data_IF_441142502924
#
_entry.id   IF_441142502924
#
_cell.length_a   1.000
_cell.length_b   1.000
_cell.length_c   1.000
_cell.angle_alpha   90.00
_cell.angle_beta   90.00
_cell.angle_gamma   90.00
#
_symmetry.space_group_name_H-M   'P 1'
#
loop_
_entity.id
_entity.type
_entity.pdbx_description
1 polymer ?
#
# COMPACT_ATOMS: atom_id res chain seq x y z
N UNK A 1 -47.28 -44.37 -7.95
CA UNK A 1 -47.06 -43.18 -7.67
C UNK A 1 -46.17 -42.28 -6.35
N UNK A 2 -46.33 -42.74 -5.24
CA UNK A 2 -45.64 -42.44 -4.49
C UNK A 2 -44.32 -42.48 -3.76
N UNK A 3 -43.93 -44.08 -4.75
CA UNK A 3 -42.43 -43.97 -4.85
C UNK A 3 -41.84 -43.37 -5.93
N UNK A 4 -42.59 -43.09 -7.21
CA UNK A 4 -42.32 -42.18 -7.97
C UNK A 4 -41.43 -40.69 -7.44
N UNK A 5 -42.09 -40.22 -6.81
CA UNK A 5 -42.59 -38.97 -6.41
C UNK A 5 -41.31 -38.94 -5.43
N UNK A 6 -40.80 -40.26 -4.59
CA UNK A 6 -39.42 -40.18 -3.42
C UNK A 6 -38.65 -40.74 -4.10
N UNK A 7 -38.23 -40.97 -5.28
CA UNK A 7 -37.59 -41.06 -6.25
C UNK A 7 -37.03 -39.84 -7.28
N UNK A 8 -37.96 -39.27 -7.30
CA UNK A 8 -37.70 -37.67 -8.26
C UNK A 8 -36.98 -36.77 -7.17
N UNK A 9 -37.71 -37.03 -5.93
CA UNK A 9 -37.02 -35.78 -4.68
C UNK A 9 -35.35 -36.25 -4.21
N UNK A 10 -35.36 -37.66 -4.29
CA UNK A 10 -33.42 -38.45 -3.77
C UNK A 10 -32.91 -37.66 -4.96
N UNK A 11 -33.54 -37.42 -6.23
CA UNK A 11 -33.06 -37.29 -7.53
C UNK A 11 -32.05 -35.44 -7.33
N UNK A 12 -33.43 -34.56 -6.94
CA UNK A 12 -33.14 -33.47 -6.98
C UNK A 12 -32.39 -33.22 -5.68
N UNK A 13 -32.39 -33.47 -4.71
CA UNK A 13 -30.96 -33.52 -3.81
C UNK A 13 -29.91 -33.96 -3.69
N UNK A 14 -29.66 -34.90 -4.66
CA UNK A 14 -28.33 -35.23 -5.04
C UNK A 14 -27.67 -34.23 -5.81
N UNK A 15 -28.87 -33.29 -7.21
CA UNK A 15 -28.44 -32.69 -8.20
C UNK A 15 -28.09 -31.40 -6.73
N UNK A 16 -28.80 -30.62 -6.05
CA UNK A 16 -28.20 -29.85 -5.09
C UNK A 16 -26.75 -29.73 -4.35
N UNK A 17 -26.76 -30.95 -4.22
CA UNK A 17 -25.33 -32.03 -3.27
C UNK A 17 -24.16 -31.51 -4.39
N UNK A 18 -24.26 -32.09 -5.49
CA UNK A 18 -23.44 -32.17 -6.89
C UNK A 18 -23.02 -30.97 -7.00
N UNK A 19 -24.14 -29.71 -7.44
CA UNK A 19 -24.07 -28.41 -7.74
C UNK A 19 -22.95 -27.54 -6.82
N UNK A 20 -23.68 -28.05 -5.50
CA UNK A 20 -22.84 -27.43 -3.90
C UNK A 20 -21.51 -27.70 -3.92
N UNK A 21 -20.93 -28.78 -4.45
CA UNK A 21 -19.41 -29.62 -4.52
C UNK A 21 -18.77 -29.02 -5.64
N UNK A 22 -19.81 -28.65 -6.83
CA UNK A 22 -18.90 -28.01 -7.62
C UNK A 22 -18.30 -26.46 -7.81
N UNK A 23 -19.53 -26.08 -6.76
CA UNK A 23 -19.69 -24.61 -6.78
C UNK A 23 -18.69 -24.32 -5.97
N UNK A 24 -18.85 -24.77 -4.51
CA UNK A 24 -17.91 -24.99 -3.39
C UNK A 24 -16.17 -25.21 -4.14
N UNK A 25 -15.76 -25.82 -4.75
CA UNK A 25 -14.44 -26.22 -5.66
C UNK A 25 -13.49 -24.76 -5.60
N UNK A 26 -14.44 -23.39 -5.98
CA UNK A 26 -13.68 -22.06 -6.01
C UNK A 26 -13.36 -21.90 -5.03
N UNK A 27 -13.98 -22.31 -3.56
CA UNK A 27 -13.48 -21.58 -1.91
C UNK A 27 -12.26 -22.40 -1.17
N UNK A 28 -12.05 -23.28 -1.83
CA UNK A 28 -11.05 -23.61 -1.00
C UNK A 28 -9.52 -23.75 -2.05
N UNK A 29 -9.33 -21.96 -2.11
CA UNK A 29 -7.77 -21.75 -2.14
C UNK A 29 -6.52 -22.76 -1.30
N UNK A 30 -6.73 -23.43 -1.38
CA UNK A 30 -4.98 -24.51 -1.06
C UNK A 30 -4.24 -22.96 -1.58
N UNK A 31 -3.60 -22.82 -0.03
CA UNK A 31 -2.48 -21.64 -0.56
C UNK A 31 -1.20 -22.01 -1.83
N UNK A 32 -1.45 -22.41 -3.26
CA UNK A 32 -0.74 -22.47 -4.22
C UNK A 32 0.55 -21.47 -3.51
N UNK A 33 1.37 -22.14 -3.09
CA UNK A 33 3.23 -22.04 -3.15
C UNK A 33 3.01 -21.66 -4.76
N UNK A 34 3.26 -20.76 -5.23
CA UNK A 34 3.38 -20.98 -6.48
C UNK A 34 4.77 -21.59 -7.13
N UNK A 35 4.51 -22.56 -8.12
CA UNK A 35 6.02 -23.53 -8.45
C UNK A 35 7.04 -21.89 -9.12
N UNK A 36 7.76 -21.89 -8.45
CA UNK A 36 9.22 -21.03 -9.19
C UNK A 36 9.43 -21.43 -10.83
N UNK A 37 9.21 -20.63 -11.53
CA UNK A 37 9.41 -21.18 -12.76
C UNK A 37 10.87 -20.79 -13.33
N UNK A 38 12.05 -21.44 -13.35
CA UNK A 38 12.99 -21.54 -13.80
C UNK A 38 13.13 -21.08 -15.17
N UNK A 39 13.67 -19.59 -15.14
CA UNK A 39 14.71 -19.03 -16.24
C UNK A 39 15.84 -19.57 -16.16
N UNK A 40 16.42 -19.51 -16.96
CA UNK A 40 17.85 -20.02 -17.75
C UNK A 40 19.04 -19.32 -17.05
N UNK A 41 18.74 -18.69 -16.04
CA UNK A 41 19.87 -17.42 -15.45
C UNK A 41 20.26 -17.41 -14.11
N UNK A 42 19.28 -18.42 -13.57
CA UNK A 42 19.31 -18.73 -11.99
C UNK A 42 19.06 -17.34 -11.06
N UNK A 43 18.18 -16.73 -11.75
CA UNK A 43 17.73 -15.35 -10.74
C UNK A 43 15.92 -16.46 -10.44
N UNK A 44 15.86 -16.85 -8.84
CA UNK A 44 14.89 -16.71 -8.44
C UNK A 44 14.02 -15.57 -8.36
N UNK A 45 12.92 -15.80 -9.62
CA UNK A 45 11.96 -15.05 -9.60
C UNK A 45 10.39 -15.58 -8.84
N UNK A 46 10.18 -15.05 -7.56
CA UNK A 46 9.26 -15.78 -6.72
C UNK A 46 8.25 -14.77 -7.31
N UNK A 47 7.38 -15.08 -7.98
CA UNK A 47 5.98 -14.21 -8.45
C UNK A 47 5.46 -13.97 -6.92
N UNK A 48 5.58 -12.82 -6.21
CA UNK A 48 5.44 -12.19 -4.71
C UNK A 48 4.22 -11.58 -4.97
N UNK A 49 3.32 -12.14 -3.79
CA UNK A 49 2.37 -11.17 -4.00
C UNK A 49 2.12 -9.88 -3.54
N UNK A 50 1.40 -9.09 -4.02
CA UNK A 50 1.28 -7.27 -4.04
C UNK A 50 1.52 -7.33 -2.84
N UNK A 51 2.05 -6.18 -2.13
CA UNK A 51 2.29 -5.57 -0.61
C UNK A 51 0.69 -4.86 -0.23
N UNK A 52 0.17 -4.63 -1.45
CA UNK A 52 -1.76 -3.99 -1.66
C UNK A 52 -2.56 -4.95 -0.01
N UNK A 53 -2.79 -5.96 -0.02
CA UNK A 53 -3.34 -6.64 0.83
C UNK A 53 -2.82 -6.72 1.98
N UNK A 54 -1.70 -6.78 2.57
CA UNK A 54 -0.58 -6.82 3.81
C UNK A 54 -0.72 -5.02 4.38
N UNK A 55 -0.24 -4.08 2.96
CA UNK A 55 -1.03 -3.01 3.39
C UNK A 55 -2.14 -2.13 3.87
N UNK A 56 -3.72 -2.88 3.37
CA UNK A 56 -4.57 -2.48 4.00
C UNK A 56 -4.99 -2.84 5.01
N UNK A 57 -4.11 -4.00 5.91
CA UNK A 57 -4.37 -4.13 7.24
C UNK A 57 -3.65 -3.48 8.32
N UNK A 58 -2.48 -2.39 7.81
CA UNK A 58 -1.89 -2.13 8.56
C UNK A 58 -2.33 -0.59 8.50
N UNK A 59 -2.84 0.17 7.46
CA UNK A 59 -3.68 1.24 7.06
C UNK A 59 -4.66 1.46 7.62
N UNK A 60 -5.09 2.68 7.91
CA UNK A 60 -6.43 3.22 8.16
C UNK A 60 -7.58 2.81 7.21
N UNK A 61 -8.53 2.63 7.22
CA UNK A 61 -10.14 2.54 5.52
C UNK A 61 -10.55 3.99 5.77
N UNK A 62 -10.79 3.99 4.48
CA UNK A 62 -11.48 4.95 4.40
C UNK A 62 -12.77 5.59 5.19
N UNK A 63 -13.57 4.71 5.93
CA UNK A 63 -14.34 5.25 6.92
C UNK A 63 -13.41 5.79 7.99
N UNK A 64 -12.35 5.29 8.21
CA UNK A 64 -11.96 5.31 9.83
C UNK A 64 -11.19 7.18 9.56
N UNK A 65 -10.78 6.82 8.34
CA UNK A 65 -10.32 8.31 7.90
C UNK A 65 -11.44 9.61 7.83
N UNK A 66 -12.61 9.31 7.57
CA UNK A 66 -13.84 10.16 7.26
C UNK A 66 -14.10 10.92 8.65
N UNK A 67 -14.39 9.58 9.47
CA UNK A 67 -14.65 9.52 10.68
C UNK A 67 -13.72 10.66 11.64
N UNK A 68 -12.28 10.35 11.76
CA UNK A 68 -11.21 11.14 11.94
C UNK A 68 -11.09 12.85 11.77
N UNK A 69 -11.42 13.05 10.03
CA UNK A 69 -12.04 14.00 9.61
C UNK A 69 -13.24 14.74 10.06
N UNK A 70 -14.29 13.72 10.47
CA UNK A 70 -15.38 14.61 11.19
C UNK A 70 -15.60 15.12 12.27
N UNK A 71 -14.51 14.23 13.23
CA UNK A 71 -14.35 14.40 14.37
C UNK A 71 -13.04 15.81 14.75
N UNK A 72 -12.90 16.42 14.15
CA UNK A 72 -11.76 17.32 13.78
C UNK A 72 -13.01 18.48 13.60
N UNK A 73 -12.88 19.16 14.69
CA UNK A 73 -13.73 20.84 15.03
C UNK A 73 -13.04 21.65 14.48
N UNK A 74 -11.88 21.47 14.54
CA UNK A 74 -10.44 22.80 14.25
C UNK A 74 -9.65 22.14 12.90
N UNK A 75 -9.75 22.96 12.05
CA UNK A 75 -8.53 23.39 10.79
C UNK A 75 -7.44 23.99 11.40
N UNK A 76 -6.04 23.40 10.64
CA UNK A 76 -4.90 23.82 11.52
C UNK A 76 -4.41 25.05 11.27
N UNK A 77 -5.65 26.16 10.99
CA UNK A 77 -5.16 27.36 10.90
C UNK A 77 -6.59 28.57 11.49
N UNK A 78 -7.41 27.47 12.48
CA UNK A 78 -8.38 28.33 13.47
C UNK A 78 -9.81 28.67 12.56
N UNK A 79 -10.32 27.72 11.57
CA UNK A 79 -11.89 27.66 10.88
C UNK A 79 -11.87 26.12 10.69
N UNK A 80 -13.22 26.08 10.77
CA UNK A 80 -13.54 24.86 10.74
C UNK A 80 -13.16 24.06 8.91
N UNK A 81 -12.91 22.56 9.20
CA UNK A 81 -12.45 22.15 7.32
C UNK A 81 -13.86 21.71 6.94
N UNK A 82 -13.74 22.83 5.86
CA UNK A 82 -15.08 22.60 4.86
C UNK A 82 -14.81 20.95 4.46
N UNK A 83 -16.28 20.95 3.84
CA UNK A 83 -16.35 19.20 3.11
C UNK A 83 -15.36 19.15 1.71
N UNK A 84 -15.31 20.09 1.14
CA UNK A 84 -14.57 20.12 0.49
C UNK A 84 -12.79 19.71 0.94
N UNK A 85 -12.57 20.19 1.31
CA UNK A 85 -10.86 20.17 2.32
C UNK A 85 -11.42 18.51 2.58
N UNK A 86 -11.91 17.94 3.18
CA UNK A 86 -11.74 16.88 3.72
C UNK A 86 -12.08 15.85 2.64
N UNK A 87 -12.66 15.80 1.88
CA UNK A 87 -12.99 14.80 0.42
C UNK A 87 -11.59 15.18 -0.62
N UNK A 88 -10.69 16.56 -0.47
CA UNK A 88 -9.24 16.59 -0.95
C UNK A 88 -8.67 15.34 -0.04
N UNK A 89 -8.56 15.75 0.98
CA UNK A 89 -7.53 15.14 1.59
C UNK A 89 -7.31 13.79 1.68
N UNK A 90 -8.81 12.92 1.28
CA UNK A 90 -8.78 11.84 1.40
C UNK A 90 -8.85 10.61 0.00
N UNK A 91 -9.08 11.87 -1.01
CA UNK A 91 -8.70 11.58 -2.81
C UNK A 91 -7.13 11.78 -3.06
N UNK A 92 -6.45 12.73 -2.16
CA UNK A 92 -5.09 12.71 -2.07
C UNK A 92 -4.02 11.44 -1.12
N UNK A 93 -5.06 10.99 -0.08
CA UNK A 93 -4.41 10.17 0.50
C UNK A 93 -4.81 8.64 -0.31
N UNK A 94 -5.79 8.35 -1.00
CA UNK A 94 -6.00 6.92 -1.64
C UNK A 94 -5.01 7.01 -3.06
N UNK A 95 -5.09 8.24 -3.40
CA UNK A 95 -4.25 8.33 -4.95
C UNK A 95 -2.52 8.26 -4.51
N UNK A 96 -2.25 8.83 -3.28
CA UNK A 96 -0.52 8.66 -2.48
C UNK A 96 -0.42 7.23 -2.65
N UNK A 97 -1.10 6.79 -1.90
CA UNK A 97 -1.34 4.74 -1.45
C UNK A 97 -1.26 4.02 -3.19
N UNK A 98 -1.99 4.51 -3.95
CA UNK A 98 -2.40 3.70 -5.24
C UNK A 98 -1.11 4.26 -6.53
N UNK A 99 -0.59 5.31 -6.22
CA UNK A 99 0.83 5.63 -6.86
C UNK A 99 2.21 5.00 -6.55
N UNK A 100 2.36 5.04 -4.95
CA UNK A 100 2.95 3.93 -4.07
C UNK A 100 3.34 2.26 -4.55
N UNK A 101 2.53 1.74 -4.46
CA UNK A 101 1.84 0.75 -5.01
C UNK A 101 2.26 0.38 -6.27
N UNK A 102 1.86 1.02 -6.98
CA UNK A 102 1.70 1.00 -9.01
C UNK A 102 3.13 0.66 -8.95
N UNK A 103 3.89 1.90 -8.39
CA UNK A 103 5.44 1.96 -8.26
C UNK A 103 5.97 0.34 -7.86
N UNK A 104 5.68 0.23 -6.83
CA UNK A 104 6.48 -0.88 -6.18
C UNK A 104 6.13 -2.35 -7.49
N UNK A 105 4.89 -2.08 -7.43
CA UNK A 105 4.35 -3.68 -8.17
C UNK A 105 5.27 -3.32 -10.19
N UNK A 106 5.54 -2.30 -10.33
CA UNK A 106 6.04 -2.58 -11.76
C UNK A 106 7.31 -2.18 -11.30
N UNK A 107 8.20 -1.70 -10.38
CA UNK A 107 9.65 -1.84 -10.16
C UNK A 107 10.02 -3.29 -9.29
N UNK A 108 9.01 -3.91 -9.25
CA UNK A 108 9.45 -5.56 -8.68
C UNK A 108 8.97 -6.55 -9.99
N UNK A 109 8.47 -6.28 -11.23
CA UNK A 109 8.56 -6.51 -12.67
C UNK A 109 9.58 -6.39 -13.43
N UNK A 110 10.38 -5.17 -13.08
CA UNK A 110 11.76 -4.60 -13.68
C UNK A 110 12.81 -5.07 -12.76
N UNK A 111 12.60 -5.54 -11.54
CA UNK A 111 13.90 -6.36 -10.41
C UNK A 111 14.38 -4.95 -9.95
N UNK A 112 13.86 -4.43 -9.73
CA UNK A 112 14.66 -3.01 -8.78
C UNK A 112 14.37 -3.60 -7.37
N UNK A 113 15.73 -3.39 -6.81
CA UNK A 113 15.94 -3.87 -5.51
C UNK A 113 15.74 -3.03 -4.11
N UNK A 114 16.00 -1.64 -4.57
CA UNK A 114 16.34 -0.05 -3.32
C UNK A 114 15.02 0.86 -4.06
N UNK A 115 14.50 1.03 -3.19
CA UNK A 115 13.60 2.39 -3.22
C UNK A 115 14.16 3.46 -2.25
N UNK A 116 13.66 4.50 -2.90
CA UNK A 116 14.14 6.35 -2.05
C UNK A 116 12.94 6.86 -1.49
N UNK A 117 13.02 7.38 -0.02
CA UNK A 117 12.05 8.20 0.05
C UNK A 117 12.72 9.87 -0.16
N UNK A 118 11.70 10.41 -0.76
CA UNK A 118 11.95 12.04 -1.33
C UNK A 118 10.52 12.41 -1.17
N UNK A 119 10.95 13.70 -0.77
CA UNK A 119 9.73 14.98 -0.36
C UNK A 119 9.37 15.49 -1.39
N UNK A 120 7.93 16.04 -2.41
CA UNK A 120 7.66 16.33 -3.17
C UNK A 120 6.01 16.92 -2.87
N UNK A 121 6.14 18.57 -3.33
CA UNK A 121 6.74 19.15 -3.73
C UNK A 121 8.00 20.05 -2.66
N UNK A 122 6.97 19.84 -1.43
CA UNK A 122 7.69 20.62 -0.45
C UNK A 122 8.18 19.27 0.68
N UNK A 123 9.33 19.92 1.33
CA UNK A 123 9.80 18.82 2.51
C UNK A 123 8.40 18.83 3.67
N UNK A 124 8.66 17.53 4.04
CA UNK A 124 7.46 16.98 5.17
C UNK A 124 8.23 17.34 6.72
N UNK A 125 7.63 18.32 7.49
CA UNK A 125 7.81 18.66 9.00
C UNK A 125 7.80 17.32 9.88
N UNK A 126 6.88 16.40 9.38
CA UNK A 126 6.07 15.50 10.30
C UNK A 126 7.40 13.98 9.91
N UNK A 127 7.40 14.01 8.67
CA UNK A 127 8.45 12.76 8.26
C UNK A 127 9.61 13.10 8.42
N UNK A 128 10.41 13.91 8.05
CA UNK A 128 11.91 14.30 8.57
C UNK A 128 12.17 14.49 9.36
N UNK A 129 11.55 13.85 10.64
CA UNK A 129 11.85 13.89 12.28
C UNK A 129 12.26 12.37 12.26
N UNK A 130 11.95 11.03 11.56
CA UNK A 130 11.66 9.56 11.83
C UNK A 130 12.59 9.79 10.43
N UNK A 131 12.90 10.25 9.15
CA UNK A 131 14.04 9.50 8.42
C UNK A 131 13.99 11.24 7.73
N UNK A 132 15.17 11.19 6.62
CA UNK A 132 16.32 12.04 5.79
C UNK A 132 15.41 12.02 4.32
N UNK A 133 15.22 12.86 3.46
CA UNK A 133 15.49 12.73 1.62
C UNK A 133 16.55 11.77 1.35
N UNK A 134 16.32 10.75 0.69
CA UNK A 134 16.99 10.06 0.27
C UNK A 134 17.55 8.38 0.97
N UNK A 135 16.98 8.62 2.29
CA UNK A 135 16.95 7.39 3.05
C UNK A 135 16.24 6.25 1.67
N UNK A 136 17.11 4.87 2.16
CA UNK A 136 16.31 4.03 0.96
C UNK A 136 15.99 2.47 1.96
N UNK A 137 15.07 1.82 1.14
CA UNK A 137 14.79 0.80 1.75
C UNK A 137 14.91 -0.18 0.64
N UNK A 138 14.76 -1.21 0.93
CA UNK A 138 14.89 -2.14 0.32
C UNK A 138 13.35 -2.79 -0.22
N UNK A 139 13.43 -4.00 -1.33
CA UNK A 139 12.31 -4.33 -2.03
C UNK A 139 11.91 -5.38 -0.83
N UNK A 140 12.87 -6.07 -0.30
CA UNK A 140 12.40 -7.01 0.58
C UNK A 140 12.01 -6.76 1.89
N UNK A 141 12.38 -5.26 2.77
CA UNK A 141 11.84 -4.90 3.88
C UNK A 141 10.06 -4.29 3.38
N UNK A 142 10.53 -3.70 1.92
CA UNK A 142 8.58 -3.07 2.08
C UNK A 142 7.97 -4.42 1.71
N UNK A 143 8.27 -5.81 1.45
CA UNK A 143 7.41 -6.38 1.40
C UNK A 143 6.92 -7.24 2.78
N UNK A 144 8.09 -6.84 3.86
CA UNK A 144 8.27 -7.79 5.34
C UNK A 144 7.54 -6.73 6.17
N UNK A 145 7.38 -5.41 5.84
CA UNK A 145 7.12 -4.25 6.40
C UNK A 145 6.16 -3.33 5.47
N UNK A 146 4.75 -3.64 5.17
CA UNK A 146 4.06 -2.24 4.16
C UNK A 146 3.87 -1.65 4.62
N UNK A 147 3.96 -1.51 5.74
CA UNK A 147 4.17 0.07 6.39
C UNK A 147 4.85 1.11 6.16
N UNK A 148 6.16 0.74 5.98
CA UNK A 148 7.08 2.07 5.42
C UNK A 148 6.82 2.58 3.69
N UNK A 149 5.45 1.79 3.35
CA UNK A 149 5.11 2.67 2.29
C UNK A 149 4.25 4.02 2.30
N UNK A 150 4.51 4.97 1.91
CA UNK A 150 3.84 6.32 2.07
C UNK A 150 2.80 6.17 1.37
N UNK A 151 1.41 7.64 2.17
CA UNK A 151 1.84 8.57 2.98
C UNK A 151 1.99 7.71 4.27
N UNK A 152 2.38 8.69 5.17
CA UNK A 152 2.69 8.17 6.73
C UNK A 152 1.71 8.91 7.20
N UNK A 153 0.94 9.92 7.15
CA UNK A 153 -0.06 10.72 7.47
C UNK A 153 -0.59 11.53 6.73
N UNK A 154 -2.15 12.08 7.07
CA UNK A 154 -2.59 12.90 6.45
C UNK A 154 -1.82 14.08 5.55
N UNK A 155 -1.95 14.35 4.38
CA UNK A 155 -0.97 15.78 4.03
C UNK A 155 0.23 15.17 3.86
N UNK A 156 0.73 13.85 4.07
CA UNK A 156 2.14 13.83 3.83
C UNK A 156 2.50 13.58 2.16
N UNK A 157 4.12 14.43 2.07
CA UNK A 157 4.24 14.17 0.66
C UNK A 157 5.56 13.71 0.47
N UNK A 158 5.59 12.92 0.69
CA UNK A 158 6.63 11.58 0.92
C UNK A 158 6.33 10.56 -0.36
N UNK A 159 7.14 10.47 -1.16
CA UNK A 159 6.71 9.27 -1.77
C UNK A 159 8.38 8.58 -2.16
N UNK A 160 7.87 7.38 -2.81
CA UNK A 160 8.94 5.85 -3.12
C UNK A 160 9.69 6.30 -4.44
N UNK A 161 10.59 6.30 -4.81
CA UNK A 161 11.07 6.17 -5.85
C UNK A 161 12.31 4.97 -6.45
N UNK A 162 12.02 4.17 -7.35
CA UNK A 162 12.91 3.39 -7.77
C UNK A 162 14.49 3.70 -7.60
N UNK A 163 15.38 2.99 -7.03
CA UNK A 163 17.00 3.16 -7.81
C UNK A 163 17.36 2.20 -8.53
N UNK A 164 18.20 2.81 -10.37
CA UNK A 164 18.07 1.89 -10.85
C UNK A 164 19.62 1.91 -11.20
N UNK A 165 20.37 2.20 -10.36
CA UNK A 165 21.79 2.14 -10.23
C UNK A 165 22.59 3.11 -11.16
N UNK A 166 21.82 3.64 -11.97
CA UNK A 166 22.90 4.74 -13.31
C UNK A 166 22.47 6.14 -12.65
N UNK A 167 21.52 6.38 -11.68
CA UNK A 167 21.78 7.75 -11.29
C UNK A 167 22.79 8.18 -10.31
N UNK A 168 23.51 9.48 -10.14
CA UNK A 168 24.61 10.05 -9.75
C UNK A 168 23.87 10.08 -8.47
N UNK A 169 24.34 9.11 -7.38
CA UNK A 169 24.18 8.87 -5.62
C UNK A 169 24.09 10.48 -5.11
N UNK A 170 24.87 11.80 -5.91
CA UNK A 170 24.81 12.81 -5.23
C UNK A 170 23.89 13.78 -5.86
N UNK A 171 22.97 13.37 -7.59
CA UNK A 171 22.24 14.18 -7.44
C UNK A 171 20.86 13.67 -6.88
N UNK A 172 20.97 12.42 -6.08
CA UNK A 172 19.68 12.06 -5.63
C UNK A 172 19.29 12.00 -4.26
N UNK A 173 20.24 12.36 -3.11
CA UNK A 173 20.61 12.64 -1.72
C UNK A 173 21.40 13.46 -1.10
N UNK A 174 21.15 14.29 -0.21
CA UNK A 174 21.74 15.15 0.41
C UNK A 174 22.82 14.12 1.21
N UNK A 175 22.76 12.68 1.87
CA UNK A 175 23.33 12.87 2.83
C UNK A 175 23.74 10.94 2.55
N UNK A 176 24.03 11.16 0.77
CA UNK A 176 24.62 9.44 0.47
C UNK A 176 22.68 8.33 0.67
N UNK A 177 22.72 7.38 -0.10
CA UNK A 177 22.00 6.24 0.16
C UNK A 177 22.02 5.76 1.58
N UNK A 178 21.21 6.64 2.74
CA UNK A 178 21.38 5.91 3.62
C UNK A 178 20.43 4.56 4.01
N UNK A 179 20.47 3.81 4.43
CA UNK A 179 19.43 2.79 4.62
C UNK A 179 18.78 3.37 5.70
N UNK A 180 16.92 2.90 5.86
CA UNK A 180 16.01 3.64 6.65
C UNK A 180 15.97 2.60 8.27
N UNK A 181 16.27 1.09 7.70
CA UNK A 181 16.40 0.40 8.48
C UNK A 181 17.29 0.17 9.35
N UNK A 182 17.86 0.68 10.28
CA UNK A 182 19.17 -0.18 11.36
C UNK A 182 19.23 -1.17 11.85
N UNK A 183 18.57 -2.22 11.77
CA UNK A 183 18.41 -3.69 11.56
C UNK A 183 17.22 -4.61 11.40
N UNK A 184 16.82 -5.46 11.76
CA UNK A 184 15.38 -6.28 11.29
C UNK A 184 14.18 -5.63 11.67
N UNK A 185 13.95 -4.95 12.62
CA UNK A 185 12.80 -4.49 13.09
C UNK A 185 12.40 -2.88 12.22
N UNK A 186 11.23 -3.12 12.27
CA UNK A 186 10.35 -1.92 11.50
C UNK A 186 11.02 -0.53 12.65
N UNK A 187 11.33 0.72 11.79
CA UNK A 187 11.69 1.70 12.26
C UNK A 187 10.07 2.67 12.75
N UNK A 188 10.59 3.57 13.66
CA UNK A 188 9.50 4.66 14.23
C UNK A 188 8.73 5.07 12.78
N UNK A 189 7.46 5.29 12.76
CA UNK A 189 7.22 5.75 11.54
C UNK A 189 6.37 6.75 12.17
N UNK A 190 5.78 8.05 11.46
CA UNK A 190 4.54 9.38 12.08
C UNK A 190 3.56 8.05 12.23
N UNK A 191 2.67 8.43 13.34
CA UNK A 191 1.00 8.24 13.21
C UNK A 191 0.53 8.93 12.44
N UNK A 192 -0.79 8.10 11.92
CA UNK A 192 -1.61 8.73 10.19
C UNK A 192 -2.28 9.88 10.88
N UNK A 193 -2.41 10.06 11.98
CA UNK A 193 -3.20 10.91 12.70
C UNK A 193 -2.73 12.27 13.16
N UNK A 194 -1.22 12.36 13.12
CA UNK A 194 -0.73 13.44 13.00
C UNK A 194 -0.87 14.97 12.45
N UNK A 195 -1.59 15.81 13.16
CA UNK A 195 -2.13 17.01 12.14
C UNK A 195 -0.92 17.41 11.46
N UNK A 196 -1.01 18.06 10.13
CA UNK A 196 0.16 19.27 10.05
C UNK A 196 -0.94 19.45 8.36
N UNK A 197 -0.62 20.77 8.16
CA UNK A 197 -1.21 21.80 7.05
C UNK A 197 -0.97 21.56 5.92
N UNK A 198 -2.66 21.59 5.67
CA UNK A 198 -2.53 20.54 3.83
C UNK A 198 -2.15 21.83 3.24
N UNK A 199 -0.78 21.87 2.76
CA UNK A 199 -0.40 22.68 1.27
C UNK A 199 -1.40 22.18 0.06
N UNK A 200 -2.74 21.55 0.11
CA UNK A 200 -3.11 20.68 -0.85
C UNK A 200 -3.80 21.91 -1.99
N UNK A 201 -3.56 23.06 -1.94
CA UNK A 201 -3.80 24.31 -2.50
C UNK A 201 -2.28 24.79 -3.58
N UNK A 202 -1.43 24.08 -3.36
CA UNK A 202 -0.03 24.02 -4.30
C UNK A 202 -0.07 23.25 -5.96
N UNK A 203 -0.66 21.78 -6.12
CA UNK A 203 -0.27 21.05 -6.78
C UNK A 203 -1.26 20.96 -8.11
N UNK A 204 -1.82 21.99 -8.54
CA UNK A 204 -2.67 22.74 -9.48
C UNK A 204 -2.41 23.23 -10.19
N UNK A 205 -0.90 23.75 -10.42
CA UNK A 205 -0.06 24.66 -10.82
C UNK A 205 1.17 24.48 -11.58
N UNK A 206 1.73 22.92 -12.15
CA UNK A 206 2.09 23.36 -13.13
C UNK A 206 2.48 22.21 -14.54
#
# INVERSE_FOLDING_TARGET
MVLAIIGLLLLLILFILAAKVGLSKNDTREEQIPIPVIHASGIYSIVRRSPKEQLLKVRPGKEEIQKYLESLNEDIGKYLLSEKDKALILEHWEQSIARNLELIEQGDREGVEFYYYEFSPDDCPECTKFFNKGQFVTREEIFKYPATIPPFHLGCTCRLYPHHGKEKLRDTTELGLLPFFKGEELPPLPEWKVTFKINVSRSTSV
#
